data_IF_701498762678
#
_entry.id   IF_701498762678
#
_cell.length_a   1.000
_cell.length_b   1.000
_cell.length_c   1.000
_cell.angle_alpha   90.00
_cell.angle_beta   90.00
_cell.angle_gamma   90.00
#
_symmetry.space_group_name_H-M   'P 1'
#
loop_
_entity.id
_entity.type
_entity.pdbx_description
1 polymer ?
#
# COMPACT_ATOMS: atom_id res chain seq x y z
N UNK A 1 17.17 5.70 7.67
CA UNK A 1 16.36 4.66 8.02
C UNK A 1 15.70 4.73 6.76
N UNK A 2 15.13 4.31 5.59
CA UNK A 2 13.82 4.12 4.61
C UNK A 2 12.50 3.90 5.61
N UNK A 3 11.26 5.16 5.83
CA UNK A 3 10.35 4.44 6.25
C UNK A 3 9.48 3.63 5.37
N UNK A 4 9.16 2.63 5.66
CA UNK A 4 7.88 1.34 4.93
C UNK A 4 6.54 2.11 5.63
N UNK A 5 5.94 2.16 4.49
CA UNK A 5 4.59 2.31 4.68
C UNK A 5 3.79 1.48 3.27
N UNK A 6 2.66 0.82 4.18
CA UNK A 6 2.13 -0.43 3.89
C UNK A 6 0.35 0.18 3.59
N UNK A 7 -0.37 -0.22 2.76
CA UNK A 7 -1.55 -0.32 2.79
C UNK A 7 -2.09 -2.14 2.55
N UNK A 8 -3.43 -1.70 3.59
CA UNK A 8 -3.97 -3.33 4.05
C UNK A 8 -5.16 -2.76 3.86
N UNK A 9 -6.18 -4.05 2.90
CA UNK A 9 -7.21 -4.17 3.42
C UNK A 9 -7.75 -5.83 2.83
N UNK A 10 -8.41 -6.26 3.10
CA UNK A 10 -9.10 -7.46 3.20
C UNK A 10 -9.73 -7.76 2.02
N UNK A 11 -10.55 -6.60 1.69
CA UNK A 11 -11.82 -6.61 0.92
C UNK A 11 -10.70 -5.80 -0.72
N UNK A 12 -10.95 -6.59 -1.65
CA UNK A 12 -10.80 -6.34 -3.01
C UNK A 12 -11.28 -4.95 -3.53
N UNK A 13 -10.68 -4.25 -4.76
CA UNK A 13 -11.25 -3.15 -5.29
C UNK A 13 -10.92 -1.48 -4.26
N UNK A 14 -10.43 -1.47 -2.91
CA UNK A 14 -10.69 -0.46 -2.28
C UNK A 14 -9.90 0.38 -2.84
N UNK A 15 -8.65 0.31 -3.74
CA UNK A 15 -7.86 0.90 -4.10
C UNK A 15 -6.30 0.55 -3.48
N UNK A 16 -6.22 -0.40 -2.51
CA UNK A 16 -4.61 -0.83 -2.06
C UNK A 16 -3.78 -0.19 -2.97
N UNK A 17 -3.73 -0.90 -4.38
CA UNK A 17 -2.58 -0.83 -5.49
C UNK A 17 -2.68 0.59 -6.07
N UNK A 18 -4.06 1.37 -6.54
CA UNK A 18 -4.34 2.94 -6.72
C UNK A 18 -3.52 3.34 -5.64
N UNK A 19 -4.14 3.44 -4.35
CA UNK A 19 -3.15 4.23 -3.20
C UNK A 19 -1.50 4.27 -3.17
N UNK A 20 -1.12 2.90 -3.13
CA UNK A 20 0.43 2.87 -3.30
C UNK A 20 1.20 3.52 -4.18
N UNK A 21 0.36 3.47 -5.64
CA UNK A 21 1.31 4.08 -7.06
C UNK A 21 0.67 5.66 -6.59
N UNK A 22 -0.42 5.78 -6.32
CA UNK A 22 -0.69 7.50 -6.09
C UNK A 22 0.32 8.04 -4.94
N UNK A 23 0.57 7.69 -4.06
CA UNK A 23 1.11 7.92 -2.97
C UNK A 23 2.71 8.22 -3.44
N UNK A 24 3.22 6.70 -3.98
CA UNK A 24 4.66 6.75 -4.41
C UNK A 24 5.18 8.20 -5.19
N UNK A 25 4.05 8.39 -6.41
CA UNK A 25 4.42 9.44 -7.16
C UNK A 25 4.49 10.59 -6.63
N UNK A 26 3.46 10.89 -5.53
CA UNK A 26 3.26 12.32 -4.71
C UNK A 26 4.57 12.32 -4.28
N UNK A 27 4.96 11.25 -3.56
CA UNK A 27 6.40 11.17 -2.90
C UNK A 27 8.14 11.51 -3.60
N UNK A 28 7.34 10.99 -5.20
CA UNK A 28 8.74 11.30 -6.15
C UNK A 28 8.49 12.74 -6.89
N UNK A 29 7.41 13.04 -6.65
CA UNK A 29 7.46 14.72 -7.21
C UNK A 29 7.67 15.84 -6.11
N UNK A 30 7.82 15.48 -5.09
CA UNK A 30 7.96 16.10 -3.67
C UNK A 30 10.06 15.69 -3.60
N UNK A 31 10.75 15.10 -4.42
CA UNK A 31 11.95 14.60 -4.92
C UNK A 31 12.54 13.88 -3.56
N UNK A 32 11.57 13.27 -2.76
CA UNK A 32 11.85 11.58 -2.42
C UNK A 32 12.23 10.85 -3.20
N UNK A 33 13.24 10.18 -2.85
CA UNK A 33 13.51 8.81 -3.40
C UNK A 33 12.58 7.41 -2.96
N UNK A 34 11.66 7.22 -3.66
CA UNK A 34 10.85 6.31 -3.22
C UNK A 34 11.24 4.64 -4.09
N UNK A 35 10.59 3.90 -3.45
CA UNK A 35 10.64 2.39 -4.13
C UNK A 35 8.73 1.39 -3.80
N UNK A 36 8.71 1.37 -4.85
CA UNK A 36 7.66 0.21 -4.90
C UNK A 36 7.93 -1.09 -4.23
N UNK A 37 7.12 -1.61 -3.61
CA UNK A 37 7.33 -2.90 -3.56
C UNK A 37 5.81 -3.97 -3.73
N UNK A 38 5.68 -4.62 -5.15
CA UNK A 38 4.41 -5.03 -5.10
C UNK A 38 4.64 -6.33 -4.33
N UNK A 39 3.73 -6.72 -3.51
CA UNK A 39 3.34 -7.77 -2.78
C UNK A 39 2.12 -8.70 -2.70
N UNK A 40 1.74 -8.30 -3.76
CA UNK A 40 0.26 -9.70 -4.16
C UNK A 40 0.41 -9.98 -5.68
N UNK A 41 0.42 -11.18 -5.60
CA UNK A 41 0.20 -12.26 -7.08
C UNK A 41 -0.02 -11.95 -7.84
N UNK A 42 -1.01 -11.14 -7.90
CA UNK A 42 -1.88 -10.23 -9.29
C UNK A 42 -0.78 -8.98 -10.15
N UNK A 43 0.39 -8.98 -9.31
CA UNK A 43 1.54 -8.29 -10.27
C UNK A 43 0.80 -7.16 -10.71
N UNK A 44 -0.40 -6.18 -10.31
CA UNK A 44 -1.08 -5.17 -10.45
C UNK A 44 -0.06 -3.63 -10.42
N UNK A 45 0.97 -3.83 -8.87
CA UNK A 45 1.19 -2.36 -9.02
C UNK A 45 2.48 -2.56 -9.90
N UNK A 46 3.35 -3.63 -9.83
CA UNK A 46 4.36 -4.07 -10.97
C UNK A 46 3.72 -3.44 -12.45
N UNK A 47 2.23 -3.83 -12.85
CA UNK A 47 2.07 -3.64 -14.47
C UNK A 47 2.04 -2.31 -14.18
N UNK A 48 1.38 -1.31 -13.29
CA UNK A 48 1.21 0.12 -13.26
C UNK A 48 2.13 1.08 -13.17
N UNK A 49 3.59 0.54 -13.60
CA UNK A 49 4.67 1.14 -13.20
C UNK A 49 5.41 0.33 -14.81
N UNK A 50 5.08 -0.12 -15.39
CA UNK A 50 5.89 -0.52 -16.86
C UNK A 50 7.03 -1.58 -15.99
N UNK A 51 6.59 -2.03 -15.15
CA UNK A 51 7.95 -3.31 -14.93
C UNK A 51 7.69 -4.53 -15.61
N UNK A 52 8.64 -5.38 -15.40
CA UNK A 52 8.50 -6.65 -16.33
C UNK A 52 8.71 -8.15 -14.97
N UNK A 53 7.50 -8.70 -15.29
CA UNK A 53 7.31 -9.14 -14.10
C UNK A 53 7.65 -10.91 -14.35
N UNK A 54 8.13 -11.60 -15.39
CA UNK A 54 8.61 -12.48 -16.26
C UNK A 54 9.46 -13.27 -16.18
N UNK A 55 10.61 -11.89 -16.83
CA UNK A 55 11.95 -12.62 -17.16
C UNK A 55 12.67 -12.22 -16.26
N UNK A 56 12.51 -11.43 -15.18
CA UNK A 56 13.27 -10.37 -14.67
C UNK A 56 13.06 -10.79 -12.97
N UNK A 57 14.08 -10.68 -11.85
CA UNK A 57 14.11 -11.40 -10.49
C UNK A 57 12.91 -10.28 -10.03
N UNK A 58 11.83 -11.17 -9.00
CA UNK A 58 10.83 -11.06 -8.22
C UNK A 58 11.27 -10.73 -6.75
N UNK A 59 10.64 -9.87 -6.04
CA UNK A 59 10.41 -10.37 -4.68
C UNK A 59 10.17 -11.64 -4.16
N UNK A 60 9.73 -12.82 -4.81
CA UNK A 60 9.66 -14.28 -4.38
C UNK A 60 11.54 -14.77 -4.34
N UNK A 61 11.74 -13.83 -5.36
CA UNK A 61 13.20 -14.22 -5.16
C UNK A 61 14.10 -14.32 -4.70
N UNK A 62 14.20 -12.78 -4.34
CA UNK A 62 14.79 -12.15 -2.89
C UNK A 62 14.44 -12.75 -1.87
N UNK A 63 13.31 -13.42 -1.07
CA UNK A 63 12.41 -14.06 -0.21
C UNK A 63 13.16 -15.22 0.03
N UNK A 64 13.40 -16.05 -1.84
CA UNK A 64 14.16 -17.65 -1.54
C UNK A 64 15.45 -17.49 -1.93
N UNK A 65 15.97 -16.32 -1.68
CA UNK A 65 17.45 -15.88 -1.41
C UNK A 65 18.05 -16.33 -2.98
N UNK A 66 17.40 -16.40 -3.89
CA UNK A 66 18.04 -16.44 -4.89
C UNK A 66 19.29 -15.47 -5.63
N UNK A 67 18.72 -14.22 -5.44
CA UNK A 67 19.04 -12.95 -5.70
C UNK A 67 19.03 -12.18 -4.96
N UNK A 68 20.21 -10.97 -4.88
CA UNK A 68 20.03 -10.06 -3.71
C UNK A 68 19.21 -9.30 -4.27
N UNK A 69 18.64 -8.39 -2.75
CA UNK A 69 17.44 -7.35 -3.26
C UNK A 69 17.50 -6.21 -4.12
N UNK A 70 18.69 -6.05 -4.34
CA UNK A 70 19.18 -4.41 -4.75
C UNK A 70 19.32 -5.10 -6.54
N UNK A 71 19.25 -6.20 -7.40
CA UNK A 71 19.25 -7.30 -8.26
C UNK A 71 18.16 -6.85 -8.53
N UNK A 72 17.25 -7.06 -7.84
CA UNK A 72 15.80 -7.09 -8.38
C UNK A 72 15.11 -5.71 -8.30
N UNK A 73 15.46 -4.65 -8.17
CA UNK A 73 14.96 -3.33 -8.44
C UNK A 73 14.91 -3.07 -9.99
N UNK A 74 13.91 -2.71 -10.54
CA UNK A 74 13.65 -2.38 -11.65
C UNK A 74 13.26 -0.80 -11.85
N UNK A 75 14.47 0.03 -12.65
CA UNK A 75 13.96 1.21 -12.89
C UNK A 75 13.13 2.04 -14.01
N UNK A 76 11.79 1.87 -13.07
CA UNK A 76 10.70 2.69 -14.26
C UNK A 76 10.85 3.89 -14.62
N UNK A 77 9.85 4.47 -16.08
CA UNK A 77 9.61 5.73 -15.83
C UNK A 77 8.84 6.03 -14.71
N UNK A 78 7.83 5.88 -14.07
CA UNK A 78 7.10 6.33 -12.65
C UNK A 78 8.02 6.25 -11.65
N UNK A 79 8.45 4.80 -10.86
CA UNK A 79 9.15 4.94 -9.97
C UNK A 79 10.06 3.29 -9.82
N UNK A 80 10.85 3.93 -9.02
CA UNK A 80 11.49 2.18 -8.57
C UNK A 80 10.71 1.48 -8.30
N UNK A 81 11.39 0.12 -8.58
CA UNK A 81 10.06 -1.13 -7.92
C UNK A 81 10.71 -2.45 -8.03
N UNK A 82 10.46 -3.35 -6.65
CA UNK A 82 10.71 -4.46 -6.68
C UNK A 82 9.11 -5.10 -7.24
N UNK A 83 9.27 -5.81 -8.59
CA UNK A 83 8.03 -6.47 -9.07
C UNK A 83 7.64 -8.11 -8.13
N UNK A 84 6.23 -8.35 -8.47
CA UNK A 84 5.90 -9.29 -7.78
C UNK A 84 5.78 -10.35 -9.30
N UNK A 85 5.46 -11.57 -8.73
CA UNK A 85 4.70 -12.78 -10.14
C UNK A 85 3.85 -13.54 -9.09
N UNK A 86 2.98 -14.46 -9.92
CA UNK A 86 2.12 -15.08 -9.46
C UNK A 86 3.18 -16.17 -8.26
N UNK A 87 4.02 -16.75 -8.10
CA UNK A 87 5.07 -17.41 -7.42
C UNK A 87 5.02 -17.11 -6.31
N UNK A 88 4.55 -15.81 -6.35
CA UNK A 88 4.45 -15.11 -4.41
C UNK A 88 3.41 -16.21 -3.99
N UNK A 89 2.53 -16.28 -4.27
CA UNK A 89 1.38 -17.31 -3.73
C UNK A 89 1.85 -18.36 -3.17
N UNK A 90 3.08 -18.86 -3.53
CA UNK A 90 3.63 -20.13 -2.95
C UNK A 90 4.33 -20.08 -1.47
N UNK A 91 4.57 -19.00 -1.25
CA UNK A 91 5.10 -18.47 0.22
C UNK A 91 4.37 -19.05 1.53
N UNK A 92 3.35 -18.92 1.12
CA UNK A 92 1.86 -19.32 2.15
C UNK A 92 2.20 -21.24 2.86
N UNK A 93 2.74 -21.96 1.28
CA UNK A 93 2.31 -23.11 1.28
C UNK A 93 4.03 -23.69 1.93
N UNK A 94 5.25 -22.89 1.72
CA UNK A 94 6.73 -23.01 1.45
C UNK A 94 7.29 -22.62 3.02
N UNK A 95 6.73 -21.58 3.27
CA UNK A 95 7.31 -21.18 5.04
C UNK A 95 6.07 -21.52 5.81
N UNK A 96 6.47 -21.96 7.05
CA UNK A 96 6.16 -22.33 8.17
C UNK A 96 6.45 -22.12 9.23
N UNK A 97 6.11 -21.61 10.62
CA UNK A 97 6.39 -21.71 11.99
C UNK A 97 6.69 -20.06 12.26
N UNK A 98 7.42 -20.27 13.18
CA UNK A 98 8.02 -19.13 14.09
C UNK A 98 9.20 -18.35 13.15
N UNK A 99 8.76 -16.97 13.24
CA UNK A 99 9.76 -16.40 12.06
C UNK A 99 9.33 -16.45 10.23
N UNK A 100 8.40 -16.81 10.19
CA UNK A 100 7.86 -16.90 8.42
C UNK A 100 7.05 -15.33 8.01
N UNK A 101 6.68 -14.77 9.27
CA UNK A 101 6.44 -13.20 9.37
C UNK A 101 7.42 -12.51 9.28
N UNK A 102 8.45 -12.46 9.13
CA UNK A 102 9.71 -11.91 8.81
C UNK A 102 10.80 -11.47 7.50
N UNK A 103 10.33 -12.68 7.19
CA UNK A 103 10.80 -12.57 5.24
C UNK A 103 11.14 -11.34 4.70
N UNK A 104 9.81 -10.69 4.59
CA UNK A 104 10.06 -9.23 3.91
C UNK A 104 10.72 -8.34 4.62
N UNK A 105 10.71 -8.10 6.04
CA UNK A 105 11.70 -7.31 6.83
C UNK A 105 12.85 -7.33 6.53
N UNK A 106 13.12 -8.43 6.64
CA UNK A 106 14.59 -9.38 6.27
C UNK A 106 15.18 -8.80 5.13
N UNK A 107 14.15 -9.02 3.81
CA UNK A 107 14.91 -9.03 2.92
C UNK A 107 14.89 -7.82 2.55
N UNK A 108 13.95 -6.41 2.74
CA UNK A 108 13.93 -5.14 2.57
C UNK A 108 15.46 -4.18 3.65
N UNK A 109 15.98 -5.35 4.39
CA UNK A 109 17.12 -4.35 4.93
C UNK A 109 18.27 -3.63 4.42
N UNK A 110 18.54 -4.41 3.49
CA UNK A 110 19.47 -3.52 2.65
C UNK A 110 19.16 -2.39 1.93
N UNK A 111 18.43 -2.32 1.85
CA UNK A 111 17.77 -0.91 0.83
C UNK A 111 17.53 0.13 2.05
N UNK A 112 17.53 0.36 3.52
CA UNK A 112 17.46 1.34 4.66
C UNK A 112 17.80 2.96 4.06
N UNK A 113 19.33 2.38 3.48
CA UNK A 113 19.89 3.78 3.17
C UNK A 113 20.09 4.28 1.78
N UNK A 114 18.89 3.37 0.58
CA UNK A 114 18.97 4.15 -0.47
C UNK A 114 18.04 4.46 -1.17
N UNK A 115 17.03 4.47 -0.18
CA UNK A 115 15.58 5.19 -0.49
C UNK A 115 15.19 5.77 0.99
N UNK A 116 14.32 6.74 0.97
CA UNK A 116 13.33 7.58 1.65
C UNK A 116 12.22 6.90 2.58
N UNK A 117 11.93 6.38 1.33
CA UNK A 117 9.91 5.74 1.15
C UNK A 117 10.58 4.54 0.85
N UNK A 118 9.20 3.44 1.42
CA UNK A 118 9.30 2.11 0.46
C UNK A 118 7.90 2.17 0.81
N UNK A 119 6.91 2.13 -0.26
CA UNK A 119 5.88 1.95 -0.25
C UNK A 119 5.43 0.48 -0.81
N UNK A 120 4.63 -0.26 0.36
CA UNK A 120 4.45 -1.30 -0.10
C UNK A 120 2.67 -1.92 -0.37
N UNK A 121 2.27 -2.50 -1.44
CA UNK A 121 1.36 -3.10 -2.10
C UNK A 121 0.68 -4.13 -1.33
N UNK A 122 -0.81 -4.55 -0.77
CA UNK A 122 -1.13 -5.79 -0.51
C UNK A 122 -2.22 -6.33 -1.27
N UNK A 123 -2.38 -7.70 -1.01
CA UNK A 123 -3.24 -9.03 -1.52
C UNK A 123 -4.79 -8.31 -0.32
N UNK A 124 -5.36 -8.93 -1.20
CA UNK A 124 -6.62 -8.72 -0.30
C UNK A 124 -6.89 -9.95 0.69
N UNK A 125 -6.32 -10.90 1.12
CA UNK A 125 -6.24 -12.00 1.89
C UNK A 125 -5.29 -11.46 3.23
N UNK A 126 -5.92 -12.39 4.67
CA UNK A 126 -5.35 -11.94 5.39
C UNK A 126 -4.50 -13.04 5.88
N UNK A 127 -3.07 -13.40 5.54
CA UNK A 127 -2.39 -15.16 5.95
C UNK A 127 -0.56 -14.06 6.13
N UNK A 128 -0.30 -15.29 6.00
CA UNK A 128 1.51 -14.99 6.06
C UNK A 128 2.01 -13.63 5.19
N UNK A 129 1.52 -13.55 4.07
CA UNK A 129 1.88 -12.62 3.08
C UNK A 129 1.23 -10.85 3.84
N UNK A 130 -0.04 -11.17 4.57
CA UNK A 130 -0.09 -9.84 5.26
C UNK A 130 0.55 -9.54 6.36
N UNK A 131 0.99 -10.70 7.32
CA UNK A 131 1.95 -10.96 8.07
C UNK A 131 3.11 -9.96 8.22
N UNK A 132 3.63 -10.91 7.34
CA UNK A 132 5.09 -10.04 6.68
C UNK A 132 4.78 -8.46 6.54
N UNK A 133 4.01 -7.99 5.64
CA UNK A 133 3.94 -6.56 5.12
C UNK A 133 3.91 -5.59 6.62
N UNK A 134 3.03 -6.67 7.24
CA UNK A 134 2.94 -5.32 8.85
C UNK A 134 4.12 -6.07 9.49
N UNK A 135 4.64 -6.88 9.40
CA UNK A 135 5.73 -7.04 10.02
C UNK A 135 7.16 -5.97 9.69
N UNK A 136 7.01 -5.53 8.39
CA UNK A 136 7.97 -5.01 7.71
C UNK A 136 7.78 -3.46 8.04
N UNK A 137 6.57 -2.89 8.10
CA UNK A 137 5.81 -1.45 8.13
C UNK A 137 5.83 -0.83 9.07
N UNK A 138 6.56 0.67 9.02
CA UNK A 138 6.70 1.55 10.29
C UNK A 138 5.48 1.95 10.20
N UNK A 139 4.55 2.32 9.27
CA UNK A 139 2.74 2.73 9.45
C UNK A 139 1.98 2.36 8.39
N UNK A 140 1.10 1.67 8.44
CA UNK A 140 -0.19 0.73 7.98
C UNK A 140 -1.43 1.79 7.57
N UNK A 141 -1.18 1.96 6.63
CA UNK A 141 -2.81 2.75 5.93
C UNK A 141 -4.10 1.42 5.72
N UNK A 142 -5.44 1.96 6.52
CA UNK A 142 -6.51 1.26 5.42
C UNK A 142 -7.06 2.20 4.41
N UNK A 143 -7.18 1.35 3.55
CA UNK A 143 -7.82 2.14 2.25
C UNK A 143 -9.41 1.86 2.54
N UNK A 144 -10.42 2.17 2.44
CA UNK A 144 -11.90 1.89 2.57
C UNK A 144 -12.97 2.17 1.39
N UNK A 145 -13.46 1.83 1.15
CA UNK A 145 -14.72 2.01 0.47
C UNK A 145 -15.65 2.59 1.30
N UNK A 146 -16.78 3.78 0.66
CA UNK A 146 -17.91 4.21 1.68
C UNK A 146 -19.20 3.59 1.25
N UNK A 147 -18.98 2.08 1.62
CA UNK A 147 -19.94 1.30 1.74
C UNK A 147 -19.98 0.33 3.06
N UNK A 148 -21.10 -0.25 3.71
CA UNK A 148 -21.35 -0.78 4.94
C UNK A 148 -20.14 -2.33 4.88
N UNK A 149 -20.04 -2.95 3.96
CA UNK A 149 -19.36 -3.72 3.74
C UNK A 149 -18.35 -3.86 4.09
N UNK A 150 -17.43 -2.87 3.21
CA UNK A 150 -16.05 -2.55 3.28
C UNK A 150 -15.65 -2.30 4.48
N UNK A 151 -16.31 -1.11 5.27
CA UNK A 151 -16.19 -1.25 6.93
C UNK A 151 -16.34 -1.98 7.83
N UNK A 152 -17.07 -2.49 7.67
CA UNK A 152 -16.78 -3.96 8.47
C UNK A 152 -16.17 -5.26 8.52
N UNK A 153 -15.62 -5.10 7.32
CA UNK A 153 -13.97 -5.65 6.62
C UNK A 153 -13.08 -4.63 7.55
N UNK A 154 -12.98 -3.77 8.07
CA UNK A 154 -11.90 -2.62 8.74
C UNK A 154 -11.88 -3.39 9.87
N UNK A 155 -12.67 -3.59 10.49
CA UNK A 155 -12.59 -4.62 12.00
C UNK A 155 -11.77 -5.18 12.24
N UNK A 156 -11.49 -6.55 11.15
CA UNK A 156 -11.08 -7.45 11.19
C UNK A 156 -9.30 -7.38 10.70
N UNK A 157 -9.03 -6.39 9.79
CA UNK A 157 -7.91 -5.97 9.02
C UNK A 157 -7.20 -5.13 10.54
N UNK A 158 -8.14 -4.33 11.04
CA UNK A 158 -7.68 -3.65 12.79
C UNK A 158 -7.29 -4.44 13.88
N UNK A 159 -7.50 -5.93 13.83
CA UNK A 159 -7.63 -6.98 14.99
C UNK A 159 -5.98 -7.25 14.33
N UNK A 160 -6.10 -7.96 13.42
CA UNK A 160 -5.14 -8.56 12.41
C UNK A 160 -3.73 -7.94 12.96
N UNK A 161 -4.11 -6.50 12.65
CA UNK A 161 -2.95 -5.09 12.50
C UNK A 161 -2.13 -5.23 14.29
N UNK A 162 -3.39 -4.84 14.61
CA UNK A 162 -2.98 -4.69 16.59
C UNK A 162 -2.78 -6.34 16.96
N UNK A 163 -2.86 -7.47 16.72
CA UNK A 163 -2.57 -8.63 16.83
C UNK A 163 -0.56 -8.71 16.52
N UNK A 164 -0.44 -8.84 15.03
CA UNK A 164 0.69 -8.21 14.92
C UNK A 164 1.75 -7.48 15.42
N UNK A 165 1.42 -6.23 15.22
CA UNK A 165 2.09 -5.15 16.29
C UNK A 165 2.42 -5.84 17.59
N UNK A 166 1.70 -5.51 18.80
CA UNK A 166 2.01 -6.50 19.92
C UNK A 166 3.08 -7.88 19.86
N UNK A 167 2.51 -8.80 19.00
CA UNK A 167 3.35 -9.84 19.04
C UNK A 167 5.37 -9.59 18.06
N UNK A 168 5.13 -8.77 17.11
CA UNK A 168 6.22 -9.28 16.32
C UNK A 168 6.96 -7.41 16.05
N UNK A 169 5.85 -6.55 15.71
CA UNK A 169 6.34 -5.38 15.57
C UNK A 169 5.66 -4.02 16.22
N UNK A 170 6.39 -4.07 17.61
CA UNK A 170 5.57 -3.05 18.56
C UNK A 170 5.15 -1.61 18.34
N UNK A 171 6.15 -1.23 17.42
CA UNK A 171 7.20 -0.11 16.63
C UNK A 171 6.12 0.72 16.35
N UNK A 172 4.76 -0.56 15.40
CA UNK A 172 4.14 -0.21 14.12
C UNK A 172 3.42 1.18 14.00
N UNK A 173 3.29 1.74 13.42
CA UNK A 173 1.85 2.91 13.53
C UNK A 173 1.27 2.72 12.38
N UNK A 174 -0.56 2.22 13.19
CA UNK A 174 -1.79 2.42 12.58
C UNK A 174 -2.03 4.05 12.34
N UNK A 175 -1.87 4.59 11.19
CA UNK A 175 -1.78 5.90 10.46
C UNK A 175 -3.08 6.51 10.52
N UNK A 176 -4.01 5.06 10.41
CA UNK A 176 -5.70 5.06 9.74
C UNK A 176 -6.03 4.74 8.84
N UNK A 177 -7.15 5.28 8.58
CA UNK A 177 -8.43 4.69 7.54
C UNK A 177 -8.38 5.94 6.94
N UNK A 178 -8.56 5.96 5.28
CA UNK A 178 -9.13 7.24 4.70
C UNK A 178 -10.08 6.31 3.42
N UNK A 179 -11.18 7.16 3.09
CA UNK A 179 -12.18 6.62 2.38
C UNK A 179 -11.76 6.69 0.76
N UNK A 180 -12.19 6.09 0.05
CA UNK A 180 -11.85 5.94 -1.16
C UNK A 180 -12.75 5.34 -2.28
N UNK A 181 -13.41 6.21 -3.49
CA UNK A 181 -14.54 6.07 -4.68
C UNK A 181 -15.85 7.22 -3.65
N UNK A 182 -15.29 8.23 -2.77
CA UNK A 182 -16.01 9.20 -2.40
C UNK A 182 -16.42 9.93 -3.15
N UNK A 183 -18.07 10.22 -3.01
CA UNK A 183 -18.65 11.07 -4.01
C UNK A 183 -19.67 12.51 -2.87
N UNK A 184 -19.02 13.31 -2.55
CA UNK A 184 -19.03 14.05 -2.10
C UNK A 184 -20.69 14.85 -2.30
N UNK A 185 -21.51 14.57 -3.03
CA UNK A 185 -23.30 15.08 -3.60
C UNK A 185 -24.25 14.06 -2.85
N UNK A 186 -23.75 12.90 -2.83
CA UNK A 186 -24.15 11.66 -2.85
C UNK A 186 -24.28 11.49 -1.15
N UNK A 187 -25.65 11.14 -0.80
CA UNK A 187 -25.96 10.87 0.65
C UNK A 187 -25.25 9.47 1.29
N UNK A 188 -25.39 8.41 0.78
CA UNK A 188 -24.44 7.12 1.11
C UNK A 188 -23.33 7.39 1.02
N UNK A 189 -22.58 8.31 0.48
CA UNK A 189 -21.02 8.41 1.01
C UNK A 189 -20.98 9.32 1.99
N UNK A 190 -22.15 10.22 2.20
CA UNK A 190 -22.02 11.47 3.50
C UNK A 190 -22.85 10.57 4.68
N UNK A 191 -23.45 9.26 4.52
CA UNK A 191 -23.94 8.08 5.51
C UNK A 191 -22.71 7.14 5.93
N UNK A 192 -21.91 6.78 4.74
CA UNK A 192 -21.14 6.16 5.05
C UNK A 192 -19.89 6.71 5.73
N UNK A 193 -19.87 7.64 5.58
CA UNK A 193 -18.65 8.66 6.11
C UNK A 193 -18.97 8.56 7.51
N UNK A 194 -20.17 9.32 8.05
CA UNK A 194 -20.23 9.24 9.69
C UNK A 194 -20.16 7.79 10.07
N UNK A 195 -20.68 6.43 9.81
CA UNK A 195 -20.31 5.27 9.62
C UNK A 195 -18.84 4.87 10.35
N UNK A 196 -18.09 5.79 9.39
CA UNK A 196 -16.46 5.25 9.43
C UNK A 196 -15.42 6.12 11.06
N UNK A 197 -16.76 7.69 10.88
CA UNK A 197 -16.44 8.19 11.96
C UNK A 197 -16.39 7.43 13.75
N UNK A 198 -17.45 7.29 13.64
CA UNK A 198 -17.58 5.77 14.76
C UNK A 198 -17.52 4.66 14.92
N UNK A 199 -16.85 4.00 13.58
CA UNK A 199 -16.19 3.35 13.41
C UNK A 199 -15.04 3.27 14.27
N UNK A 200 -14.18 4.28 13.62
CA UNK A 200 -12.61 4.63 14.06
C UNK A 200 -12.77 5.18 15.28
N UNK A 201 -14.07 5.77 15.50
CA UNK A 201 -14.35 6.01 17.12
C UNK A 201 -13.75 4.91 18.16
N UNK A 202 -14.96 3.53 17.73
CA UNK A 202 -15.05 2.77 18.56
C UNK A 202 -13.70 2.08 18.57
N UNK A 203 -13.27 1.84 17.83
CA UNK A 203 -11.67 1.16 17.65
C UNK A 203 -10.24 1.40 17.84
N UNK A 204 -10.23 2.88 18.24
CA UNK A 204 -9.40 3.96 18.81
C UNK A 204 -8.81 4.02 18.12
N UNK A 205 -9.14 4.43 16.67
CA UNK A 205 -8.48 4.63 15.30
C UNK A 205 -8.50 5.91 14.63
N UNK A 206 -7.42 6.29 14.12
CA UNK A 206 -7.57 7.66 12.63
C UNK A 206 -8.62 7.38 11.95
N UNK A 207 -9.67 8.29 11.42
CA UNK A 207 -10.14 8.63 10.06
C UNK A 207 -9.05 9.39 9.62
N UNK A 208 -8.75 9.44 8.66
CA UNK A 208 -8.35 11.10 7.46
C UNK A 208 -8.99 11.54 7.36
N UNK A 209 -9.04 13.25 7.17
CA UNK A 209 -10.06 14.43 6.48
C UNK A 209 -9.84 13.88 5.38
N UNK A 210 -8.85 13.30 4.08
CA UNK A 210 -8.92 13.82 3.18
C UNK A 210 -10.09 12.25 2.54
N UNK A 211 -10.47 12.24 1.51
CA UNK A 211 -11.07 11.81 0.61
C UNK A 211 -10.78 11.27 -0.49
N UNK A 212 -10.85 10.19 -1.16
CA UNK A 212 -10.27 9.92 -2.35
C UNK A 212 -11.41 9.84 -3.12
N UNK A 213 -11.89 11.04 -4.43
CA UNK A 213 -12.72 10.43 -5.45
C UNK A 213 -13.12 9.46 -6.06
N UNK A 214 -14.35 8.98 -6.61
CA UNK A 214 -13.97 7.50 -7.77
C UNK A 214 -13.47 9.09 -9.05
N UNK A 215 -12.43 7.83 -9.96
CA UNK A 215 -12.14 8.54 -11.18
C UNK A 215 -11.49 7.73 -12.02
N UNK A 216 -11.93 7.41 -13.10
CA UNK A 216 -11.45 6.05 -14.18
C UNK A 216 -9.63 6.80 -14.67
N UNK A 217 -9.33 8.17 -13.95
CA UNK A 217 -8.12 8.83 -14.39
C UNK A 217 -7.05 7.85 -13.95
N UNK A 218 -7.11 7.16 -12.56
CA UNK A 218 -6.19 6.41 -11.87
C UNK A 218 -6.22 5.16 -12.86
N UNK A 219 -7.27 4.69 -13.63
CA UNK A 219 -7.10 3.11 -13.68
C UNK A 219 -6.43 3.86 -14.68
N UNK A 220 -6.80 4.23 -16.15
CA UNK A 220 -5.92 4.95 -17.16
C UNK A 220 -3.89 5.28 -17.60
N UNK A 221 -4.42 5.96 -16.50
CA UNK A 221 -2.93 6.06 -15.52
C UNK A 221 -1.53 4.73 -15.80
N UNK A 222 -2.54 4.19 -14.60
CA UNK A 222 -1.92 2.70 -14.20
C UNK A 222 -1.96 1.97 -15.25
N UNK A 223 -2.84 1.90 -16.38
CA UNK A 223 -2.91 1.64 -17.87
C UNK A 223 -1.76 1.48 -18.97
N UNK A 224 -2.28 2.78 -18.65
CA UNK A 224 -0.59 3.70 -20.04
C UNK A 224 1.03 3.30 -19.76
N UNK A 225 1.10 2.98 -18.31
CA UNK A 225 1.93 2.66 -17.29
C UNK A 225 3.51 3.71 -17.89
N UNK A 226 3.10 4.77 -18.63
CA UNK A 226 4.52 5.03 -19.01
C UNK A 226 4.39 6.61 -18.45
N UNK A 227 3.54 7.47 -18.41
CA UNK A 227 3.12 8.21 -17.47
C UNK A 227 2.68 8.39 -15.99
N UNK A 228 3.20 8.79 -14.64
CA UNK A 228 2.62 8.68 -13.72
C UNK A 228 1.18 9.98 -13.40
N UNK A 229 0.81 9.45 -12.40
CA UNK A 229 -0.71 9.88 -12.26
C UNK A 229 -1.20 11.44 -12.69
N UNK A 230 0.14 12.15 -11.91
CA UNK A 230 0.21 13.77 -11.77
C UNK A 230 0.77 14.37 -13.38
N UNK A 231 1.67 13.37 -14.31
CA UNK A 231 2.19 14.11 -15.33
C UNK A 231 1.14 13.66 -16.17
N UNK A 232 -0.06 12.54 -16.03
CA UNK A 232 -0.63 11.72 -16.96
C UNK A 232 -1.95 13.11 -16.98
N UNK A 233 -2.47 13.14 -15.73
CA UNK A 233 -3.62 14.46 -15.64
C UNK A 233 -3.69 15.83 -14.82
N UNK A 234 -2.50 15.98 -14.50
CA UNK A 234 -2.13 17.31 -13.89
C UNK A 234 -3.28 18.33 -13.06
N UNK A 235 -3.94 18.35 -14.00
CA UNK A 235 -5.36 19.39 -13.75
C UNK A 235 -6.44 18.04 -12.95
N UNK A 236 -6.43 17.24 -12.85
CA UNK A 236 -7.72 16.24 -12.62
C UNK A 236 -7.65 16.50 -11.02
N UNK A 237 -8.99 16.29 -10.48
CA UNK A 237 -9.43 16.67 -8.87
C UNK A 237 -9.03 15.23 -8.43
N UNK A 238 -9.04 14.09 -8.66
CA UNK A 238 -8.46 13.12 -7.95
C UNK A 238 -6.83 13.35 -7.61
N UNK A 239 -6.31 13.89 -8.68
CA UNK A 239 -4.53 14.22 -8.34
C UNK A 239 -4.74 14.99 -7.07
N UNK A 240 -5.62 16.41 -7.00
CA UNK A 240 -5.33 16.88 -5.80
C UNK A 240 -5.59 15.98 -4.71
N UNK A 241 -6.50 15.40 -4.98
CA UNK A 241 -6.97 14.18 -3.56
C UNK A 241 -5.62 13.21 -2.93
N UNK A 242 -5.21 12.96 -4.00
CA UNK A 242 -3.90 12.69 -3.35
C UNK A 242 -2.55 13.19 -3.10
N UNK A 243 -2.47 14.15 -3.65
CA UNK A 243 -1.41 15.48 -2.97
C UNK A 243 -1.73 15.67 -1.37
N UNK A 244 -3.26 16.03 -1.11
CA UNK A 244 -3.68 16.37 0.09
C UNK A 244 -3.72 15.32 0.46
N UNK A 245 -3.73 14.09 0.73
CA UNK A 245 -3.31 12.95 1.25
C UNK A 245 -2.12 12.87 1.79
N UNK A 246 -1.38 13.00 0.64
CA UNK A 246 0.44 12.95 1.41
C UNK A 246 0.43 14.05 2.62
N UNK A 247 0.07 15.43 1.41
CA UNK A 247 0.53 16.38 2.88
C UNK A 247 -0.30 16.16 4.33
N UNK A 248 -1.79 15.70 4.65
CA UNK A 248 -1.97 15.11 5.61
C UNK A 248 -1.62 14.17 6.50
N UNK A 249 -0.56 13.40 5.63
CA UNK A 249 0.35 12.10 6.23
C UNK A 249 1.66 12.75 6.59
N UNK A 250 1.82 13.85 6.13
CA UNK A 250 3.02 14.67 6.83
C UNK A 250 2.80 14.98 7.59
N UNK A 251 1.41 16.03 7.81
CA UNK A 251 1.10 16.98 8.79
C UNK A 251 1.12 16.00 10.40
N UNK A 252 0.45 15.08 10.17
CA UNK A 252 0.44 13.95 11.32
C UNK A 252 1.67 13.74 11.68
N UNK A 253 2.82 13.44 10.56
CA UNK A 253 4.10 12.82 11.57
C UNK A 253 4.03 11.20 10.79
N UNK A 254 3.43 11.10 10.09
CA UNK A 254 3.08 9.75 9.22
C UNK A 254 4.04 9.01 7.72
N UNK A 255 4.53 10.69 7.71
CA UNK A 255 5.43 10.62 6.34
C UNK A 255 7.06 11.19 7.07
#
# INVERSE_FOLDING_TARGET
MAKIISLINEKGGVGKTSSANAISVCLKHQNYKVLGVDFDKQSYFSYSVGAETRESPTIYDVIKKRVNVIDAIQHTPVIDIIPTDGLLGNIEKEYYGVGSERLLKDALKPLDSMYDYIIIDSPPELGLISANIITASDVVLIPALCDFFSLQGVIQVHETINRIKRAVNPDLVLGGMFLCRYYPREELSRVARETAVKLCENLNMTLLDTTIRHSTVITNAMTAAQDDLIEFAPKNPVVKDYISLVDELFERGLL
#
